data_IF_324113054851
#
_entry.id   IF_324113054851
#
_cell.length_a   1.000
_cell.length_b   1.000
_cell.length_c   1.000
_cell.angle_alpha   90.00
_cell.angle_beta   90.00
_cell.angle_gamma   90.00
#
_symmetry.space_group_name_H-M   'P 1'
#
loop_
_entity.id
_entity.type
_entity.pdbx_description
1 polymer ?
#
# COMPACT_ATOMS: atom_id res chain seq x y z
N UNK A 1 -7.62 -6.28 -7.14
CA UNK A 1 -8.14 -6.25 -6.11
C UNK A 1 -7.69 -7.02 -4.68
N UNK A 2 -6.99 -8.01 -4.90
CA UNK A 2 -6.36 -8.15 -3.65
C UNK A 2 -4.54 -7.79 -3.14
N UNK A 3 -4.03 -7.48 -4.04
CA UNK A 3 -3.10 -6.84 -3.21
C UNK A 3 -3.26 -5.26 -2.39
N UNK A 4 -4.83 -4.70 -2.80
CA UNK A 4 -4.84 -3.66 -1.75
C UNK A 4 -5.09 -4.33 -0.16
N UNK A 5 -6.39 -5.14 -0.14
CA UNK A 5 -7.14 -6.04 0.29
C UNK A 5 -6.11 -6.60 1.42
N UNK A 6 -4.94 -7.09 1.01
CA UNK A 6 -3.83 -8.16 1.81
C UNK A 6 -2.73 -7.09 2.56
N UNK A 7 -2.63 -5.78 1.96
CA UNK A 7 -2.12 -4.50 2.04
C UNK A 7 -2.89 -4.20 3.28
N UNK A 8 -4.20 -3.58 3.45
CA UNK A 8 -4.85 -3.02 4.61
C UNK A 8 -5.00 -4.34 5.73
N UNK A 9 -5.15 -5.44 5.10
CA UNK A 9 -5.43 -6.45 6.29
C UNK A 9 -3.94 -6.83 7.24
N UNK A 10 -2.97 -6.55 6.84
CA UNK A 10 -1.34 -7.17 7.28
C UNK A 10 -1.27 -5.67 8.19
N UNK A 11 -1.46 -4.30 7.43
CA UNK A 11 -1.66 -3.25 8.57
C UNK A 11 -2.15 -3.23 9.47
N UNK A 12 -4.08 -3.56 9.57
CA UNK A 12 -4.53 -3.50 10.57
C UNK A 12 -4.50 -4.52 11.47
N UNK A 13 -3.85 -5.70 11.53
CA UNK A 13 -3.39 -6.61 12.24
C UNK A 13 -2.27 -6.52 12.85
N UNK A 14 -1.39 -5.95 12.11
CA UNK A 14 0.47 -5.43 12.72
C UNK A 14 0.35 -3.95 13.47
N UNK A 15 -0.86 -3.02 13.55
CA UNK A 15 -0.41 -1.94 14.14
C UNK A 15 -1.65 -1.70 15.03
N UNK A 16 -1.46 -1.16 16.26
CA UNK A 16 -2.34 -0.52 17.14
C UNK A 16 -2.73 1.34 16.79
N UNK A 17 -1.90 1.76 15.80
CA UNK A 17 -2.35 3.12 15.35
C UNK A 17 -2.61 2.98 13.71
N UNK A 18 -2.42 3.83 13.21
CA UNK A 18 -2.64 4.00 11.88
C UNK A 18 -0.92 3.75 11.27
N UNK A 19 -0.49 3.22 10.16
CA UNK A 19 0.67 3.47 9.55
C UNK A 19 1.32 4.89 8.85
N UNK A 20 2.19 4.95 9.82
CA UNK A 20 3.16 6.39 9.42
C UNK A 20 4.29 6.07 8.84
N UNK A 21 4.38 6.38 7.36
CA UNK A 21 5.90 5.49 6.72
C UNK A 21 6.87 6.61 7.12
N UNK A 22 6.69 8.19 7.61
CA UNK A 22 7.91 8.83 8.23
C UNK A 22 8.50 8.18 9.50
N UNK A 23 7.94 7.73 10.18
CA UNK A 23 8.08 6.91 11.33
C UNK A 23 8.23 5.65 11.64
N UNK A 24 7.84 5.22 10.62
CA UNK A 24 7.95 3.36 10.30
C UNK A 24 9.35 3.08 10.43
N UNK A 25 9.76 2.04 11.04
CA UNK A 25 11.28 1.57 11.31
C UNK A 25 11.51 0.87 9.66
N UNK A 26 12.99 0.77 9.50
CA UNK A 26 13.19 0.37 8.17
C UNK A 26 13.12 -1.36 7.77
N UNK A 27 12.80 -2.23 8.79
CA UNK A 27 12.46 -3.42 9.19
C UNK A 27 10.94 -3.59 9.05
N UNK A 28 10.32 -2.74 9.19
CA UNK A 28 8.72 -2.57 8.85
C UNK A 28 8.68 -2.84 7.42
N UNK A 29 9.15 -1.54 7.10
CA UNK A 29 9.14 -0.96 5.45
C UNK A 29 9.64 -2.19 4.74
N UNK A 30 10.95 -2.72 4.69
CA UNK A 30 11.59 -3.78 4.40
C UNK A 30 10.40 -5.44 4.33
N UNK A 31 9.72 -5.71 5.55
CA UNK A 31 9.02 -6.47 5.72
C UNK A 31 7.50 -6.29 4.71
N UNK A 32 6.82 -4.84 4.98
CA UNK A 32 5.87 -4.81 3.65
C UNK A 32 6.29 -4.79 2.29
N UNK A 33 7.57 -4.54 1.71
CA UNK A 33 8.24 -4.29 0.36
C UNK A 33 7.74 -5.99 0.26
N UNK A 34 8.45 -6.56 0.79
CA UNK A 34 9.16 -8.27 0.53
C UNK A 34 7.17 -8.92 0.23
N UNK A 35 6.71 -8.60 1.42
CA UNK A 35 5.10 -9.21 1.71
C UNK A 35 4.62 -8.95 0.45
N UNK A 36 4.32 -8.06 -0.52
CA UNK A 36 3.89 -7.09 -1.75
C UNK A 36 4.69 -7.79 -3.05
N UNK A 37 5.85 -8.25 -2.93
CA UNK A 37 6.56 -8.59 -4.26
C UNK A 37 7.28 -7.70 -4.60
N UNK A 38 7.37 -6.62 -3.88
CA UNK A 38 8.63 -5.61 -4.09
C UNK A 38 9.96 -5.05 -3.54
N UNK A 39 11.18 -4.73 -4.19
CA UNK A 39 12.56 -4.80 -4.41
C UNK A 39 12.38 -3.97 -2.97
N UNK A 40 11.91 -2.73 -2.47
CA UNK A 40 11.47 -2.01 -1.66
C UNK A 40 10.93 -1.40 -1.33
N UNK A 41 10.71 0.28 -0.09
CA UNK A 41 9.73 0.05 0.24
C UNK A 41 8.65 1.27 -1.18
N UNK A 42 9.79 2.13 -1.82
CA UNK A 42 9.56 3.42 -2.67
C UNK A 42 9.02 3.05 -3.93
N UNK A 43 9.75 1.73 -4.30
CA UNK A 43 8.95 0.95 -5.30
C UNK A 43 7.44 0.21 -5.00
N UNK A 44 7.09 0.04 -3.57
CA UNK A 44 6.05 -0.26 -3.44
C UNK A 44 5.27 0.69 -3.18
N UNK A 45 5.26 2.13 -2.83
CA UNK A 45 4.60 3.36 -2.60
C UNK A 45 4.24 3.75 -3.73
N UNK A 46 5.75 3.54 -4.97
CA UNK A 46 4.99 3.85 -6.25
C UNK A 46 4.23 3.45 -7.07
N UNK A 47 3.86 1.82 -6.96
CA UNK A 47 3.07 1.23 -7.30
C UNK A 47 1.88 1.19 -6.43
N UNK A 48 1.63 1.27 -5.54
CA UNK A 48 0.26 2.11 -4.68
C UNK A 48 -0.32 2.51 -5.24
N UNK A 49 0.52 4.08 -5.61
CA UNK A 49 0.23 5.45 -6.00
C UNK A 49 -0.44 5.11 -7.74
N UNK A 50 0.03 4.23 -8.53
CA UNK A 50 -0.34 3.88 -9.82
C UNK A 50 -1.94 3.47 -9.83
N UNK A 51 -1.88 2.10 -8.89
CA UNK A 51 -3.04 1.74 -8.77
C UNK A 51 -4.03 2.55 -8.19
N UNK A 52 -3.88 3.47 -6.84
CA UNK A 52 -4.96 4.41 -7.06
C UNK A 52 -5.46 5.54 -7.82
N UNK A 53 -4.27 6.03 -8.56
CA UNK A 53 -4.20 6.87 -9.59
C UNK A 53 -5.71 6.10 -10.68
N UNK A 54 -5.10 4.91 -11.05
CA UNK A 54 -6.14 3.82 -12.19
C UNK A 54 -7.59 4.01 -11.44
N UNK A 55 -8.12 3.08 -10.31
CA UNK A 55 -8.94 3.53 -9.24
C UNK A 55 -9.25 4.24 -9.49
N UNK A 56 -9.00 5.53 -9.21
CA UNK A 56 -9.86 6.35 -9.27
C UNK A 56 -10.47 7.19 -10.81
N UNK A 57 -9.12 6.94 -11.77
CA UNK A 57 -9.76 7.58 -13.26
C UNK A 57 -10.94 6.53 -13.48
N UNK A 58 -11.11 5.31 -13.09
CA UNK A 58 -12.41 4.21 -13.54
C UNK A 58 -13.32 4.77 -12.48
N UNK A 59 -13.49 4.85 -11.07
CA UNK A 59 -14.31 5.55 -10.57
C UNK A 59 -14.91 7.05 -11.16
N UNK A 60 -13.99 7.91 -11.78
CA UNK A 60 -14.54 8.80 -12.37
C UNK A 60 -15.82 8.62 -14.01
N UNK A 61 -14.85 7.91 -14.66
CA UNK A 61 -15.35 7.29 -15.59
C UNK A 61 -16.56 6.62 -15.53
N UNK A 62 -16.89 6.08 -14.36
CA UNK A 62 -18.57 5.56 -14.10
C UNK A 62 -19.79 6.37 -13.41
N UNK A 63 -19.21 6.80 -12.61
CA UNK A 63 -20.04 8.34 -11.59
C UNK A 63 -20.05 9.89 -12.88
N UNK A 64 -19.31 9.58 -13.82
CA UNK A 64 -19.60 11.01 -14.90
C UNK A 64 -20.09 10.56 -15.77
#
# INVERSE_FOLDING_TARGET
AKMYHDLTQLLRLCLDRPFDPQTASPALKNLLAQHLGESDFASLENRLKDTLSRVHKAFEALVR
#
